data_IF_806835797032
#
_entry.id   IF_806835797032
#
_cell.length_a   1.000
_cell.length_b   1.000
_cell.length_c   1.000
_cell.angle_alpha   90.00
_cell.angle_beta   90.00
_cell.angle_gamma   90.00
#
_symmetry.space_group_name_H-M   'P 1'
#
loop_
_entity.id
_entity.type
_entity.pdbx_description
1 polymer ?
#
# COMPACT_ATOMS: atom_id res chain seq x y z
N UNK A 1 -56.32 20.58 13.37
CA UNK A 1 -55.30 20.35 12.70
C UNK A 1 -54.50 21.04 11.56
N UNK A 2 -53.94 22.14 11.78
CA UNK A 2 -53.33 23.29 10.80
C UNK A 2 -52.00 23.68 11.43
N UNK A 3 -51.76 23.38 12.71
CA UNK A 3 -50.40 23.98 13.42
C UNK A 3 -49.58 22.93 13.73
N UNK A 4 -49.14 21.36 13.46
CA UNK A 4 -48.44 20.93 13.88
C UNK A 4 -47.55 20.80 12.58
N UNK A 5 -47.62 21.04 11.66
CA UNK A 5 -46.86 21.65 10.05
C UNK A 5 -45.78 22.35 10.16
N UNK A 6 -45.75 23.37 11.03
CA UNK A 6 -44.70 24.52 11.05
C UNK A 6 -43.74 24.51 11.23
N UNK A 7 -43.61 23.26 12.68
CA UNK A 7 -42.37 23.03 13.33
C UNK A 7 -41.14 22.26 12.34
N UNK A 8 -41.53 21.68 11.18
CA UNK A 8 -40.31 21.00 10.43
C UNK A 8 -39.54 21.06 9.67
N UNK A 9 -39.78 22.45 9.34
CA UNK A 9 -38.97 23.39 8.25
C UNK A 9 -37.76 24.07 8.60
N UNK A 10 -36.80 24.02 9.87
CA UNK A 10 -36.37 24.91 10.60
C UNK A 10 -34.58 24.23 11.02
N UNK A 11 -34.85 22.84 11.08
CA UNK A 11 -33.75 21.97 11.38
C UNK A 11 -32.46 21.12 10.49
N UNK A 12 -32.96 21.84 9.07
CA UNK A 12 -32.29 20.35 8.22
C UNK A 12 -31.25 20.98 7.12
N UNK A 13 -30.67 21.92 7.15
CA UNK A 13 -29.91 22.68 6.56
C UNK A 13 -28.49 21.90 6.80
N UNK A 14 -27.96 21.98 7.76
CA UNK A 14 -26.47 21.91 8.32
C UNK A 14 -25.78 20.42 8.32
N UNK A 15 -26.63 19.37 8.15
CA UNK A 15 -26.16 18.28 8.46
C UNK A 15 -25.28 17.76 7.21
N UNK A 16 -25.02 18.29 5.40
CA UNK A 16 -25.11 17.96 4.29
C UNK A 16 -23.96 18.48 3.52
N UNK A 17 -23.17 18.13 4.66
CA UNK A 17 -21.50 18.80 4.20
C UNK A 17 -19.83 18.21 4.81
N UNK A 18 -20.03 17.06 5.36
CA UNK A 18 -19.27 15.74 6.08
C UNK A 18 -19.02 14.45 5.09
N UNK A 19 -18.97 14.21 4.09
CA UNK A 19 -18.81 13.39 3.59
C UNK A 19 -18.30 13.29 2.01
N UNK A 20 -17.59 14.51 1.69
CA UNK A 20 -16.41 14.21 0.50
C UNK A 20 -15.49 13.10 0.76
N UNK A 21 -15.48 12.07 0.09
CA UNK A 21 -14.14 10.79 0.17
C UNK A 21 -12.86 11.27 0.01
N UNK A 22 -12.26 11.33 0.82
CA UNK A 22 -10.85 12.14 0.73
C UNK A 22 -10.21 10.99 -0.42
N UNK A 23 -10.47 12.19 -1.81
CA UNK A 23 -9.44 11.40 -2.80
C UNK A 23 -7.70 11.35 -2.33
N UNK A 24 -7.29 9.40 -2.25
CA UNK A 24 -6.23 9.77 -1.96
C UNK A 24 -5.04 9.90 -3.10
N UNK A 25 -4.28 11.13 -2.72
CA UNK A 25 -3.47 11.13 -4.05
C UNK A 25 -2.80 10.18 -4.47
N UNK A 26 -2.31 10.35 -5.79
CA UNK A 26 -1.73 8.99 -6.67
C UNK A 26 -0.54 9.13 -6.23
N UNK A 27 0.49 8.29 -5.68
CA UNK A 27 1.60 8.53 -4.99
C UNK A 27 2.80 8.40 -6.38
N UNK A 28 3.97 9.17 -6.26
CA UNK A 28 4.87 9.53 -6.88
C UNK A 28 5.18 8.12 -7.65
N UNK A 29 5.58 7.62 -6.83
CA UNK A 29 6.02 5.68 -7.71
C UNK A 29 5.14 5.41 -8.67
N UNK A 30 3.79 5.34 -8.21
CA UNK A 30 2.96 4.95 -8.83
C UNK A 30 2.70 5.79 -10.48
N UNK A 31 2.64 6.82 -9.81
CA UNK A 31 2.68 7.75 -11.48
C UNK A 31 3.72 7.69 -12.25
N UNK A 32 4.71 7.26 -11.63
CA UNK A 32 5.67 6.69 -12.60
C UNK A 32 5.49 5.84 -13.28
N UNK A 33 5.74 4.82 -12.33
CA UNK A 33 5.87 3.38 -12.70
C UNK A 33 4.51 2.69 -13.47
N UNK A 34 3.41 3.69 -13.60
CA UNK A 34 2.47 3.35 -15.01
C UNK A 34 2.69 3.56 -16.00
N UNK A 35 3.87 4.31 -16.24
CA UNK A 35 4.73 4.52 -17.65
C UNK A 35 6.14 3.28 -17.61
N UNK A 36 6.19 3.24 -16.88
CA UNK A 36 7.68 2.26 -16.88
C UNK A 36 7.45 0.74 -17.01
N UNK A 37 6.77 0.50 -16.01
CA UNK A 37 5.97 -0.75 -15.80
C UNK A 37 5.12 -0.79 -15.04
N UNK A 38 4.19 -1.03 -16.14
CA UNK A 38 2.82 -0.57 -15.67
C UNK A 38 1.96 -1.92 -15.49
N UNK A 39 2.47 -3.17 -15.41
CA UNK A 39 1.65 -4.17 -15.08
C UNK A 39 2.13 -4.70 -13.49
N UNK A 40 3.05 -4.25 -13.32
CA UNK A 40 3.43 -3.88 -11.55
C UNK A 40 2.36 -3.56 -10.99
N UNK A 41 2.29 -2.02 -11.42
CA UNK A 41 1.48 -1.28 -10.80
C UNK A 41 0.09 -1.88 -10.72
N UNK A 42 -0.70 -2.74 -11.88
CA UNK A 42 -1.93 -3.07 -11.86
C UNK A 42 -1.97 -4.31 -11.43
N UNK A 43 -1.62 -5.18 -10.69
CA UNK A 43 -1.06 -6.22 -10.49
C UNK A 43 -0.82 -5.43 -8.40
N UNK A 44 -0.37 -4.71 -8.27
CA UNK A 44 -0.68 -4.12 -7.06
C UNK A 44 -1.85 -3.60 -6.79
N UNK A 45 -2.22 -2.62 -7.25
CA UNK A 45 -3.48 -2.36 -7.42
C UNK A 45 -5.15 -3.22 -7.46
N UNK A 46 -4.34 -4.34 -7.77
CA UNK A 46 -5.50 -5.36 -7.93
C UNK A 46 -5.30 -6.39 -6.55
N UNK A 47 -4.33 -6.45 -5.95
CA UNK A 47 -3.85 -6.70 -4.59
C UNK A 47 -4.62 -6.29 -3.09
N UNK A 48 -5.20 -6.73 -2.19
CA UNK A 48 -5.58 -6.34 -1.43
C UNK A 48 -4.71 -5.04 -0.90
N UNK A 49 -3.38 -5.39 -0.60
CA UNK A 49 -2.61 -3.90 0.20
C UNK A 49 -2.58 -2.60 -0.66
N UNK A 50 -2.82 -2.93 -2.18
CA UNK A 50 -3.08 -1.71 -3.10
C UNK A 50 -4.40 -0.90 -2.97
N UNK A 51 -5.59 -2.05 -2.53
CA UNK A 51 -7.15 -1.65 -1.90
C UNK A 51 -7.41 -1.39 -1.25
N UNK A 52 -5.93 -1.31 0.17
CA UNK A 52 -6.41 -1.04 1.53
C UNK A 52 -5.68 0.79 1.49
N UNK A 53 -5.50 0.96 0.62
CA UNK A 53 -5.01 2.13 0.42
C UNK A 53 -3.28 2.49 1.60
N UNK A 54 -3.78 1.78 2.78
CA UNK A 54 -2.59 2.08 3.95
C UNK A 54 -0.83 1.73 3.52
N UNK A 55 -0.93 1.20 2.54
CA UNK A 55 0.26 0.41 2.19
C UNK A 55 0.83 0.84 0.26
N UNK A 56 1.70 1.44 0.17
CA UNK A 56 2.23 1.87 -1.07
C UNK A 56 3.67 1.61 -1.32
N UNK A 57 4.17 1.80 -2.66
CA UNK A 57 5.59 1.21 -2.63
C UNK A 57 7.06 1.14 -2.36
N UNK A 58 6.78 2.52 -1.43
CA UNK A 58 8.18 2.76 -0.73
C UNK A 58 7.98 1.96 1.02
N UNK A 59 7.11 1.48 1.23
CA UNK A 59 6.80 1.00 2.55
C UNK A 59 7.93 -0.86 2.66
N UNK A 60 8.00 -1.14 1.14
CA UNK A 60 8.58 -2.16 0.55
C UNK A 60 9.79 -2.21 0.35
N UNK A 61 10.02 -1.13 -0.71
CA UNK A 61 11.21 -0.75 -1.64
C UNK A 61 11.69 0.45 -1.13
N UNK A 62 12.09 0.91 -0.27
CA UNK A 62 12.61 2.44 0.58
C UNK A 62 11.96 3.76 -0.48
N UNK A 63 12.83 4.67 0.11
CA UNK A 63 12.47 5.78 -0.62
C UNK A 63 13.89 6.68 -1.25
N UNK A 64 14.76 5.79 -1.08
CA UNK A 64 15.73 6.28 -1.87
C UNK A 64 15.98 6.56 -3.46
N UNK A 65 14.86 5.21 -4.17
CA UNK A 65 15.36 5.39 -5.75
C UNK A 65 13.93 6.48 -5.50
N UNK A 66 14.20 7.69 -6.36
CA UNK A 66 13.45 9.06 -6.81
C UNK A 66 13.46 9.22 -8.35
N UNK A 67 14.61 8.84 -9.44
CA UNK A 67 14.09 8.56 -10.28
C UNK A 67 15.39 7.85 -11.49
N UNK A 68 15.11 7.91 -12.20
CA UNK A 68 15.13 6.80 -13.26
C UNK A 68 16.88 6.33 -13.69
N UNK A 69 17.63 7.57 -12.75
CA UNK A 69 19.08 7.80 -12.14
C UNK A 69 19.77 6.81 -11.35
N UNK A 70 18.67 6.55 -10.56
CA UNK A 70 18.88 6.07 -8.74
C UNK A 70 18.17 4.57 -8.65
N UNK A 71 18.05 3.95 -9.72
CA UNK A 71 17.52 2.81 -9.33
C UNK A 71 17.95 1.69 -8.29
N UNK A 72 19.50 1.78 -8.76
CA UNK A 72 20.34 1.44 -7.90
C UNK A 72 19.82 1.18 -6.30
N UNK A 73 19.38 2.57 -6.02
CA UNK A 73 19.13 2.48 -4.72
C UNK A 73 17.66 1.74 -4.53
N UNK A 74 16.71 1.57 -5.60
CA UNK A 74 16.23 0.52 -4.67
C UNK A 74 16.25 -0.20 -3.84
N UNK A 75 15.43 -0.55 -2.61
CA UNK A 75 15.52 -2.21 -1.94
C UNK A 75 14.47 -2.60 -2.34
N UNK A 76 15.44 -4.36 -2.31
CA UNK A 76 14.34 -5.45 -2.95
C UNK A 76 14.05 -5.83 -1.30
N UNK A 77 12.62 -6.33 -1.50
CA UNK A 77 11.85 -6.70 0.01
C UNK A 77 12.37 -8.15 0.54
N UNK A 78 12.09 -8.32 1.50
CA UNK A 78 12.82 -9.84 2.08
C UNK A 78 11.48 -10.27 3.15
N UNK A 79 11.57 -11.44 3.45
CA UNK A 79 10.56 -11.47 4.20
C UNK A 79 10.85 -11.03 5.43
N UNK A 80 11.56 -10.59 5.71
CA UNK A 80 11.78 -9.40 6.76
C UNK A 80 10.88 -7.85 7.13
N UNK A 81 11.00 -7.61 5.83
CA UNK A 81 10.38 -6.17 5.04
C UNK A 81 8.77 -7.18 5.58
N UNK A 82 8.28 -8.28 4.98
CA UNK A 82 6.41 -8.84 5.18
C UNK A 82 6.98 -8.56 6.64
N UNK A 83 7.42 -9.42 7.51
CA UNK A 83 7.37 -9.03 9.08
C UNK A 83 6.94 -7.88 9.88
N UNK A 84 7.24 -6.98 9.14
CA UNK A 84 6.89 -5.19 9.75
C UNK A 84 5.17 -5.48 9.88
N UNK A 85 4.48 -6.03 9.59
CA UNK A 85 3.24 -5.98 9.37
C UNK A 85 2.68 -7.41 9.68
N UNK A 86 3.10 -8.41 9.04
CA UNK A 86 2.62 -10.04 9.23
C UNK A 86 3.82 -11.12 9.93
N UNK A 87 3.84 -10.36 11.38
CA UNK A 87 5.06 -11.23 12.40
C UNK A 87 4.71 -12.48 12.11
N UNK A 88 3.07 -13.18 12.43
CA UNK A 88 2.53 -14.47 12.76
C UNK A 88 3.15 -15.22 11.95
N UNK A 89 2.72 -14.79 10.40
CA UNK A 89 2.68 -15.06 9.52
C UNK A 89 4.21 -15.75 9.01
N UNK A 90 4.80 -14.59 9.09
CA UNK A 90 6.43 -14.77 8.87
C UNK A 90 6.93 -15.49 10.23
N UNK A 91 6.87 -15.47 11.33
CA UNK A 91 7.03 -16.77 12.13
C UNK A 91 6.99 -17.82 12.19
N UNK A 92 5.96 -17.86 11.74
CA UNK A 92 5.37 -19.57 10.81
C UNK A 92 6.34 -20.24 9.76
N UNK A 93 6.53 -18.85 8.26
CA UNK A 93 7.51 -19.50 7.20
C UNK A 93 8.51 -19.47 8.05
N UNK A 94 9.59 -18.74 8.89
CA UNK A 94 10.79 -18.83 9.31
C UNK A 94 11.07 -19.76 10.14
N UNK A 95 9.92 -20.72 10.50
CA UNK A 95 10.27 -21.96 11.76
C UNK A 95 10.03 -22.94 10.50
N UNK A 96 9.56 -23.02 9.36
CA UNK A 96 9.58 -24.04 8.10
C UNK A 96 10.83 -24.47 7.46
N UNK A 97 10.69 -25.59 6.29
CA UNK A 97 11.74 -25.87 5.88
C UNK A 97 11.78 -24.60 4.57
N UNK A 98 11.18 -24.27 4.47
CA UNK A 98 11.30 -22.93 3.27
C UNK A 98 12.03 -21.91 3.37
N UNK A 99 12.57 -21.65 4.51
CA UNK A 99 13.17 -20.63 4.70
C UNK A 99 14.13 -21.11 4.96
N UNK A 100 14.82 -22.33 4.82
CA UNK A 100 16.24 -22.55 4.87
C UNK A 100 16.83 -22.61 3.30
N UNK A 101 15.75 -22.40 2.58
CA UNK A 101 16.45 -22.49 1.17
C UNK A 101 16.49 -20.78 0.94
N UNK A 102 16.17 -20.09 1.58
CA UNK A 102 17.18 -18.61 1.96
C UNK A 102 18.52 -18.48 2.04
N UNK A 103 19.08 -19.50 3.27
CA UNK A 103 20.56 -19.62 3.19
C UNK A 103 21.28 -19.96 1.98
N UNK A 104 20.43 -21.27 1.43
CA UNK A 104 21.28 -21.67 0.21
C UNK A 104 21.04 -20.45 -0.89
N UNK A 105 20.31 -19.88 -1.15
CA UNK A 105 20.46 -18.13 -1.87
C UNK A 105 21.38 -17.73 -1.41
N UNK A 106 21.41 -17.25 -0.09
CA UNK A 106 22.55 -16.13 0.12
C UNK A 106 23.93 -17.11 0.52
N UNK A 107 24.03 -18.31 0.05
CA UNK A 107 25.62 -19.14 -0.14
C UNK A 107 25.96 -18.88 -1.75
N UNK A 108 24.91 -18.31 -2.32
CA UNK A 108 25.66 -18.45 -3.49
C UNK A 108 26.02 -17.54 -3.98
N UNK A 109 27.80 -17.50 -5.01
CA UNK A 109 28.68 -16.31 -4.79
C UNK A 109 27.72 -15.37 -5.61
N UNK A 110 27.55 -13.88 -5.19
CA UNK A 110 27.27 -12.98 -5.91
C UNK A 110 28.62 -12.37 -6.30
N UNK A 111 28.48 -12.00 -7.62
CA UNK A 111 29.01 -11.81 -8.34
C UNK A 111 29.59 -9.91 -8.34
#
# INVERSE_FOLDING_TARGET
>A
MLQCLKKLAGGMALVLMLALPALAAESNCISCHKKVTPNIVKDFLEGEMGKSGSVDCFHCHGKEHQSAKDVAKVTMPTEKTCKQCHTKEHDQYASGKHAMAWVAMDAMPTN
#
